data_IF_934188743734
#
_entry.id   IF_934188743734
#
_cell.length_a   1.000
_cell.length_b   1.000
_cell.length_c   1.000
_cell.angle_alpha   90.00
_cell.angle_beta   90.00
_cell.angle_gamma   90.00
#
_symmetry.space_group_name_H-M   'P 1'
#
loop_
_entity.id
_entity.type
_entity.pdbx_description
1 polymer ?
#
# COMPACT_ATOMS: atom_id res chain seq x y z
N UNK A 1 -17.46 0.62 -5.62
CA UNK A 1 -16.84 2.07 -5.44
C UNK A 1 -17.39 3.42 -6.22
N UNK A 2 -18.08 4.39 -5.86
CA UNK A 2 -18.54 4.72 -6.85
C UNK A 2 -17.94 6.26 -7.33
N UNK A 3 -17.45 6.09 -8.50
CA UNK A 3 -16.62 7.75 -8.71
C UNK A 3 -17.56 8.69 -9.84
N UNK A 4 -17.65 10.05 -9.21
CA UNK A 4 -17.88 11.18 -9.73
C UNK A 4 -17.12 11.38 -11.19
N UNK A 5 -17.68 11.48 -12.01
CA UNK A 5 -16.62 11.82 -13.19
C UNK A 5 -17.04 13.32 -13.53
N UNK A 6 -16.33 14.51 -13.36
CA UNK A 6 -16.43 15.99 -14.23
C UNK A 6 -15.58 16.26 -15.09
N UNK A 7 -16.32 17.52 -15.87
CA UNK A 7 -15.22 17.40 -17.32
C UNK A 7 -14.03 18.64 -16.69
N UNK A 8 -14.03 19.08 -15.47
CA UNK A 8 -13.05 19.55 -14.39
C UNK A 8 -12.16 18.70 -14.38
N UNK A 9 -12.12 17.53 -13.96
CA UNK A 9 -11.32 16.08 -13.46
C UNK A 9 -10.59 15.53 -14.78
N UNK A 10 -10.88 15.85 -16.19
CA UNK A 10 -10.69 15.19 -17.33
C UNK A 10 -9.40 16.26 -18.18
N UNK A 11 -9.63 17.75 -17.77
CA UNK A 11 -8.78 18.49 -18.26
C UNK A 11 -6.79 18.85 -18.48
N UNK A 12 -6.54 17.30 -18.43
CA UNK A 12 -5.19 17.59 -17.73
C UNK A 12 -4.43 16.89 -19.01
N UNK A 13 -5.17 17.64 -20.42
CA UNK A 13 -4.18 17.13 -21.78
C UNK A 13 -4.44 15.98 -22.39
N UNK A 14 -5.08 14.52 -21.87
CA UNK A 14 -4.88 13.26 -22.43
C UNK A 14 -6.15 13.33 -23.23
N UNK A 15 -6.85 13.78 -22.97
CA UNK A 15 -8.35 13.60 -23.39
C UNK A 15 -9.04 14.32 -24.28
N UNK A 16 -9.34 14.14 -25.52
CA UNK A 16 -10.38 14.88 -26.36
C UNK A 16 -11.55 15.27 -26.24
N UNK A 17 -12.44 16.20 -26.50
CA UNK A 17 -14.01 15.99 -26.46
C UNK A 17 -14.69 16.92 -27.95
N UNK A 18 -15.97 15.96 -28.13
CA UNK A 18 -16.22 16.31 -29.28
C UNK A 18 -17.76 16.75 -28.56
N UNK A 19 -17.99 18.76 -28.85
CA UNK A 19 -18.89 19.23 -28.46
C UNK A 19 -20.28 18.93 -29.46
N UNK A 20 -21.74 19.17 -28.83
CA UNK A 20 -22.45 19.07 -30.18
C UNK A 20 -22.44 20.36 -31.27
N UNK A 21 -22.68 19.81 -32.66
CA UNK A 21 -22.43 21.00 -33.31
C UNK A 21 -23.17 22.44 -33.62
N UNK A 22 -24.43 22.74 -33.12
CA UNK A 22 -25.37 23.54 -32.43
C UNK A 22 -24.14 24.20 -31.51
N UNK A 23 -23.36 23.78 -30.28
CA UNK A 23 -22.86 24.36 -29.21
C UNK A 23 -21.74 25.08 -29.84
N UNK A 24 -20.88 24.20 -30.55
CA UNK A 24 -19.76 24.73 -31.41
C UNK A 24 -20.06 25.84 -32.07
N UNK A 25 -20.78 25.88 -32.94
CA UNK A 25 -21.47 27.15 -33.15
C UNK A 25 -21.63 28.25 -32.79
N UNK A 26 -22.51 27.93 -31.95
CA UNK A 26 -22.75 29.31 -30.97
C UNK A 26 -21.05 29.56 -29.73
N UNK A 27 -20.07 28.55 -29.63
CA UNK A 27 -19.00 29.27 -29.18
C UNK A 27 -18.09 29.62 -30.02
N UNK A 28 -18.23 29.32 -31.21
CA UNK A 28 -17.66 29.89 -32.06
C UNK A 28 -18.04 31.49 -32.51
N UNK A 29 -19.30 32.13 -32.68
CA UNK A 29 -19.77 33.15 -32.37
C UNK A 29 -19.65 33.95 -31.11
N UNK A 30 -19.47 33.59 -30.31
CA UNK A 30 -19.08 33.92 -28.67
C UNK A 30 -17.74 34.85 -29.28
N UNK A 31 -16.91 33.47 -29.70
CA UNK A 31 -15.22 34.18 -29.59
C UNK A 31 -15.03 35.42 -31.22
N UNK A 32 -15.99 35.03 -31.93
CA UNK A 32 -15.82 36.46 -33.07
C UNK A 32 -16.83 37.78 -32.65
N UNK A 33 -17.64 37.60 -31.90
CA UNK A 33 -18.30 38.43 -31.17
C UNK A 33 -17.07 39.39 -30.55
N UNK A 34 -16.40 38.47 -29.47
CA UNK A 34 -15.65 38.88 -28.55
C UNK A 34 -14.56 39.75 -29.31
N UNK A 35 -13.84 38.74 -30.20
CA UNK A 35 -12.28 39.32 -30.54
C UNK A 35 -12.95 39.63 -32.13
N UNK A 36 -12.86 40.72 -32.47
CA UNK A 36 -13.42 41.38 -33.41
C UNK A 36 -12.44 40.81 -34.77
N UNK A 37 -11.04 40.25 -34.68
CA UNK A 37 -10.21 39.78 -35.45
C UNK A 37 -10.18 38.06 -35.40
N UNK A 38 -10.15 37.49 -36.00
CA UNK A 38 -10.00 35.89 -35.88
C UNK A 38 -8.35 35.83 -35.81
N UNK A 39 -7.59 36.89 -35.62
CA UNK A 39 -6.25 36.07 -35.35
C UNK A 39 -6.27 36.11 -33.76
N UNK A 40 -6.52 37.58 -33.36
CA UNK A 40 -6.77 37.69 -31.86
C UNK A 40 -7.75 36.15 -31.44
N UNK A 41 -8.55 35.97 -31.67
CA UNK A 41 -9.32 34.78 -31.58
C UNK A 41 -8.58 33.55 -31.21
N UNK A 42 -7.63 33.61 -32.12
CA UNK A 42 -7.22 31.96 -32.21
C UNK A 42 -5.18 32.19 -32.17
N UNK A 43 -5.00 33.09 -31.62
CA UNK A 43 -3.88 33.54 -30.14
C UNK A 43 -4.13 33.64 -28.65
N UNK A 44 -5.61 33.67 -28.78
CA UNK A 44 -6.32 34.13 -26.93
C UNK A 44 -6.29 32.43 -26.81
N UNK A 45 -6.73 31.32 -27.93
CA UNK A 45 -7.40 29.89 -27.34
C UNK A 45 -5.60 29.33 -28.03
N UNK A 46 -4.55 29.39 -28.27
CA UNK A 46 -3.26 28.99 -28.68
C UNK A 46 -3.44 28.37 -29.28
N UNK A 47 -3.92 28.83 -30.79
CA UNK A 47 -4.01 27.28 -31.93
C UNK A 47 -3.92 28.03 -33.29
N UNK A 48 -3.83 28.10 -34.17
CA UNK A 48 -3.22 28.41 -35.59
C UNK A 48 -4.53 28.79 -36.44
N UNK A 49 -5.18 29.61 -37.20
CA UNK A 49 -5.99 30.12 -37.42
C UNK A 49 -7.03 29.21 -38.48
N UNK A 50 -6.30 28.64 -38.81
CA UNK A 50 -7.17 27.68 -39.65
C UNK A 50 -7.90 26.72 -38.64
N UNK A 51 -6.87 26.25 -37.44
CA UNK A 51 -7.99 25.38 -36.24
C UNK A 51 -9.01 26.06 -35.60
N UNK A 52 -8.94 27.34 -35.71
CA UNK A 52 -9.91 28.00 -35.08
C UNK A 52 -11.41 27.62 -36.01
N UNK A 53 -11.52 27.87 -37.04
CA UNK A 53 -12.54 27.27 -37.93
C UNK A 53 -13.06 25.58 -37.91
N UNK A 54 -11.95 25.34 -37.53
CA UNK A 54 -12.32 23.67 -36.70
C UNK A 54 -12.77 23.78 -35.36
N UNK A 55 -12.95 24.54 -34.72
CA UNK A 55 -14.03 24.83 -33.27
C UNK A 55 -15.70 24.68 -34.05
N UNK A 56 -15.62 25.24 -35.11
CA UNK A 56 -17.06 25.33 -35.79
C UNK A 56 -17.31 24.29 -36.37
N UNK A 57 -16.43 23.69 -37.77
CA UNK A 57 -16.61 22.70 -38.35
C UNK A 57 -16.41 21.40 -37.47
N UNK A 58 -17.00 20.37 -37.84
CA UNK A 58 -17.00 19.66 -36.37
C UNK A 58 -16.43 18.04 -37.50
N UNK A 59 -15.66 18.37 -38.48
CA UNK A 59 -15.17 17.73 -39.73
C UNK A 59 -13.84 18.69 -39.63
N UNK A 60 -12.69 17.86 -40.74
CA UNK A 60 -11.91 18.00 -41.41
C UNK A 60 -12.02 17.19 -42.39
N UNK A 61 -11.83 17.77 -43.59
CA UNK A 61 -11.26 16.61 -45.10
C UNK A 61 -10.01 16.78 -45.33
N UNK A 62 -9.25 15.77 -44.92
CA UNK A 62 -8.05 15.72 -45.20
C UNK A 62 -7.78 14.34 -46.38
N UNK A 63 -7.61 14.53 -47.47
CA UNK A 63 -7.38 13.93 -48.71
C UNK A 63 -9.08 13.17 -48.98
N UNK A 64 -9.92 14.17 -49.07
CA UNK A 64 -10.97 13.69 -49.32
C UNK A 64 -11.89 12.94 -48.65
N UNK A 65 -11.65 12.86 -47.89
CA UNK A 65 -12.71 11.77 -46.31
C UNK A 65 -13.07 13.02 -45.31
N UNK A 66 -13.81 13.02 -45.35
CA UNK A 66 -14.31 13.54 -43.70
C UNK A 66 -13.80 13.33 -42.41
N UNK A 67 -13.05 13.45 -41.36
CA UNK A 67 -12.87 13.11 -40.45
C UNK A 67 -13.18 13.82 -39.30
N UNK A 68 -14.12 13.39 -38.12
CA UNK A 68 -14.13 14.34 -36.51
C UNK A 68 -13.39 15.01 -36.54
N UNK A 69 -13.35 16.62 -36.10
CA UNK A 69 -12.35 17.01 -34.78
C UNK A 69 -12.87 17.39 -33.82
N UNK A 70 -11.79 16.76 -32.83
CA UNK A 70 -11.99 16.63 -31.56
C UNK A 70 -11.41 18.17 -30.53
N UNK A 71 -11.68 18.53 -29.94
CA UNK A 71 -11.00 19.83 -29.25
C UNK A 71 -10.43 19.49 -28.36
N UNK A 72 -9.26 19.46 -27.93
CA UNK A 72 -8.19 18.85 -26.79
C UNK A 72 -8.83 19.34 -25.51
N UNK A 73 -8.16 19.30 -24.18
CA UNK A 73 -8.80 20.02 -23.00
C UNK A 73 -8.20 21.10 -22.92
N UNK A 74 -6.93 21.03 -23.56
CA UNK A 74 -6.14 23.00 -23.30
C UNK A 74 -7.23 23.78 -23.98
N UNK A 75 -7.27 23.13 -25.43
CA UNK A 75 -8.49 23.91 -26.04
C UNK A 75 -9.90 24.13 -25.26
N UNK A 76 -10.21 23.57 -25.18
CA UNK A 76 -11.72 23.43 -24.08
C UNK A 76 -11.69 24.46 -22.89
N UNK A 77 -10.18 23.93 -22.08
CA UNK A 77 -9.88 25.19 -20.95
C UNK A 77 -9.92 26.60 -21.32
N UNK A 78 -8.92 26.57 -22.74
CA UNK A 78 -9.34 28.02 -22.95
C UNK A 78 -10.65 28.83 -23.54
N UNK A 79 -10.94 28.07 -23.65
CA UNK A 79 -12.70 27.92 -24.53
C UNK A 79 -13.54 28.77 -23.09
N UNK A 80 -12.95 27.79 -21.85
CA UNK A 80 -14.13 28.69 -20.95
C UNK A 80 -13.81 29.56 -20.08
N UNK A 81 -11.92 29.60 -20.16
CA UNK A 81 -11.83 30.86 -19.28
C UNK A 81 -11.86 32.33 -20.21
N UNK A 82 -11.75 32.11 -21.48
CA UNK A 82 -11.92 33.26 -22.14
C UNK A 82 -13.28 33.78 -22.28
N UNK A 83 -14.09 32.95 -22.38
CA UNK A 83 -15.63 33.00 -22.54
C UNK A 83 -16.53 33.15 -21.13
N UNK A 84 -15.76 33.14 -20.04
CA UNK A 84 -16.03 33.03 -18.87
C UNK A 84 -17.20 31.99 -18.45
N UNK A 85 -17.39 30.60 -19.32
CA UNK A 85 -18.36 29.84 -19.61
C UNK A 85 -18.31 29.06 -18.14
N UNK A 86 -19.48 28.88 -17.47
CA UNK A 86 -19.99 27.73 -16.73
C UNK A 86 -19.37 26.09 -17.56
N UNK A 87 -18.60 26.11 -16.73
CA UNK A 87 -18.10 24.09 -16.98
C UNK A 87 -19.06 23.23 -16.77
N UNK A 88 -20.22 23.73 -15.78
CA UNK A 88 -21.48 22.59 -16.03
C UNK A 88 -22.46 22.89 -17.32
N UNK A 89 -22.20 24.22 -18.41
CA UNK A 89 -22.59 24.24 -19.33
C UNK A 89 -22.21 23.52 -20.48
N UNK A 90 -20.99 23.51 -20.46
CA UNK A 90 -20.24 22.92 -21.60
C UNK A 90 -20.50 21.20 -20.98
N UNK A 91 -20.03 20.61 -20.01
CA UNK A 91 -20.54 19.10 -19.41
C UNK A 91 -22.16 18.71 -20.52
N UNK A 92 -22.88 19.39 -20.61
CA UNK A 92 -24.26 19.23 -20.72
C UNK A 92 -23.98 18.88 -22.61
N UNK A 93 -23.09 19.63 -23.33
CA UNK A 93 -22.65 19.34 -24.93
C UNK A 93 -21.83 18.76 -25.21
N UNK A 94 -20.92 18.09 -24.23
CA UNK A 94 -20.11 16.95 -24.62
C UNK A 94 -20.66 15.61 -24.97
N UNK A 95 -20.73 15.33 -26.20
CA UNK A 95 -21.14 14.04 -27.06
C UNK A 95 -20.56 12.83 -27.18
N UNK A 96 -18.98 13.15 -27.28
CA UNK A 96 -18.19 12.09 -27.32
C UNK A 96 -16.44 12.52 -26.72
N UNK A 97 -16.22 11.48 -25.95
CA UNK A 97 -14.71 11.67 -25.36
C UNK A 97 -13.64 10.32 -26.43
N UNK A 98 -12.67 11.10 -26.36
CA UNK A 98 -11.91 10.03 -27.51
C UNK A 98 -10.65 10.43 -26.33
N UNK A 99 -9.74 8.85 -26.27
CA UNK A 99 -8.76 8.52 -25.63
C UNK A 99 -7.31 8.73 -26.29
N UNK A 100 -6.68 9.46 -26.24
CA UNK A 100 -5.40 9.03 -27.20
C UNK A 100 -5.76 8.84 -28.43
N UNK A 101 -4.62 7.78 -28.82
CA UNK A 101 -4.65 7.04 -30.49
C UNK A 101 -5.93 5.94 -30.48
N UNK A 102 -6.08 5.51 -29.18
CA UNK A 102 -6.68 3.84 -29.22
C UNK A 102 -7.91 3.67 -29.28
N UNK A 103 -9.00 4.58 -29.59
CA UNK A 103 -10.27 4.72 -29.95
C UNK A 103 -11.25 5.68 -29.82
N UNK A 104 -12.67 5.38 -29.99
CA UNK A 104 -12.99 6.86 -29.87
C UNK A 104 -14.67 5.77 -29.67
N UNK A 105 -15.53 6.72 -28.30
CA UNK A 105 -16.83 6.33 -28.25
C UNK A 105 -17.85 7.57 -28.48
N UNK A 106 -19.09 7.46 -28.94
CA UNK A 106 -20.14 8.67 -29.23
C UNK A 106 -20.79 7.87 -27.50
N UNK A 107 -21.53 9.28 -27.79
CA UNK A 107 -22.44 9.50 -26.58
C UNK A 107 -22.33 9.40 -25.05
N UNK A 108 -21.39 9.99 -24.54
CA UNK A 108 -20.83 10.29 -23.08
C UNK A 108 -21.67 11.32 -22.63
N UNK A 109 -22.76 11.16 -21.36
CA UNK A 109 -22.82 12.42 -20.86
C UNK A 109 -22.18 12.46 -19.65
N UNK A 110 -21.92 13.87 -19.21
CA UNK A 110 -21.11 14.38 -18.33
C UNK A 110 -21.76 15.64 -17.39
N UNK A 111 -21.85 15.14 -15.94
CA UNK A 111 -21.40 14.67 -15.42
C UNK A 111 -22.00 13.29 -15.30
N UNK A 112 -21.04 12.05 -14.41
CA UNK A 112 -21.70 10.68 -14.92
C UNK A 112 -21.44 10.13 -13.29
N UNK A 113 -21.54 9.17 -12.74
CA UNK A 113 -21.62 8.31 -11.78
C UNK A 113 -21.48 6.98 -12.23
N UNK A 114 -20.59 6.55 -11.95
CA UNK A 114 -19.66 5.31 -12.12
C UNK A 114 -19.59 4.37 -11.21
N UNK A 115 -20.16 3.35 -10.72
CA UNK A 115 -19.85 2.37 -10.08
C UNK A 115 -18.35 1.08 -10.75
N UNK A 116 -17.28 1.52 -10.06
CA UNK A 116 -16.42 0.54 -10.81
C UNK A 116 -16.45 -0.88 -10.28
N UNK A 117 -17.04 -1.11 -9.74
CA UNK A 117 -17.67 -2.82 -9.47
C UNK A 117 -18.87 -3.09 -10.51
N UNK A 118 -19.19 -3.00 -10.63
CA UNK A 118 -20.44 -2.78 -11.46
C UNK A 118 -19.99 -2.72 -13.06
N UNK A 119 -19.51 -1.82 -13.32
CA UNK A 119 -19.23 -1.41 -14.25
C UNK A 119 -18.33 -2.77 -15.33
N UNK A 120 -18.75 -2.64 -16.61
CA UNK A 120 -17.87 -3.34 -17.21
C UNK A 120 -16.46 -2.82 -17.64
N UNK A 121 -15.00 -3.92 -17.43
CA UNK A 121 -13.91 -3.39 -18.18
C UNK A 121 -13.87 -2.79 -19.49
N UNK A 122 -14.19 -3.27 -19.89
CA UNK A 122 -14.37 -2.33 -21.59
C UNK A 122 -14.72 -1.74 -21.75
N UNK A 123 -15.20 -1.16 -20.98
CA UNK A 123 -16.38 0.60 -21.27
C UNK A 123 -15.40 1.75 -21.11
N UNK A 124 -15.91 2.52 -21.41
CA UNK A 124 -15.45 4.23 -21.58
C UNK A 124 -15.32 4.57 -20.25
N UNK A 125 -16.67 4.42 -19.45
CA UNK A 125 -17.11 4.63 -18.40
C UNK A 125 -16.21 4.58 -16.95
N UNK A 126 -15.74 2.95 -17.04
CA UNK A 126 -15.09 2.43 -16.02
C UNK A 126 -13.51 2.84 -16.65
N UNK A 127 -13.17 3.47 -17.61
CA UNK A 127 -11.45 4.14 -18.20
C UNK A 127 -11.40 5.49 -17.97
N UNK A 128 -12.48 6.23 -18.02
CA UNK A 128 -12.97 7.47 -17.25
C UNK A 128 -12.87 7.54 -15.72
N UNK A 129 -13.33 6.67 -14.79
CA UNK A 129 -13.44 6.29 -13.87
C UNK A 129 -12.17 5.82 -13.23
N UNK A 130 -11.52 5.44 -13.93
CA UNK A 130 -10.26 4.31 -13.43
C UNK A 130 -9.53 5.37 -13.80
N UNK A 131 -9.16 6.63 -14.12
CA UNK A 131 -8.61 7.14 -15.15
C UNK A 131 -8.21 8.66 -13.71
N UNK A 132 -9.60 8.62 -12.95
CA UNK A 132 -9.69 9.43 -11.66
C UNK A 132 -9.27 8.85 -10.58
N UNK A 133 -9.64 7.79 -10.72
CA UNK A 133 -9.36 7.26 -9.56
C UNK A 133 -7.58 7.12 -9.38
N UNK A 134 -6.88 6.68 -10.64
CA UNK A 134 -5.52 6.63 -10.65
C UNK A 134 -5.19 7.56 -10.46
N UNK A 135 -5.85 9.01 -10.74
CA UNK A 135 -5.06 10.38 -10.28
C UNK A 135 -5.29 10.83 -8.89
N UNK A 136 -6.41 10.11 -8.27
CA UNK A 136 -6.51 10.67 -6.74
C UNK A 136 -5.75 9.82 -6.31
N UNK A 137 -5.65 8.37 -6.36
CA UNK A 137 -4.86 7.83 -5.39
C UNK A 137 -3.70 7.20 -6.20
N UNK A 138 -3.57 7.41 -6.86
CA UNK A 138 -1.91 7.49 -7.49
C UNK A 138 -1.71 6.03 -7.40
N UNK A 139 -2.14 5.45 -8.02
CA UNK A 139 -2.91 3.84 -7.91
C UNK A 139 -3.77 3.05 -9.19
N UNK A 140 -3.63 1.99 -9.76
CA UNK A 140 -4.47 1.38 -10.85
C UNK A 140 -4.92 0.45 -10.28
N UNK A 141 -6.95 0.87 -10.48
CA UNK A 141 -7.83 -0.01 -10.54
C UNK A 141 -7.62 -2.00 -10.16
N UNK A 142 -6.34 -2.70 -11.26
CA UNK A 142 -6.01 -3.31 -10.76
C UNK A 142 -4.80 -4.18 -10.43
N UNK A 143 -4.43 -3.01 -9.49
CA UNK A 143 -3.72 -3.01 -8.30
C UNK A 143 -4.41 -3.20 -7.22
N UNK A 144 -5.54 -2.98 -7.34
CA UNK A 144 -6.66 -3.18 -6.25
C UNK A 144 -6.71 -4.49 -5.96
N UNK A 145 -6.75 -5.19 -4.96
CA UNK A 145 -6.87 -6.49 -4.81
C UNK A 145 -8.12 -6.61 -5.18
N UNK A 146 -8.61 -8.25 -5.78
CA UNK A 146 -10.08 -7.90 -6.28
C UNK A 146 -10.51 -8.84 -5.27
N UNK A 147 -11.75 -8.06 -4.35
CA UNK A 147 -12.52 -8.24 -3.73
C UNK A 147 -12.37 -8.47 -2.34
N UNK A 148 -12.17 -7.40 -1.65
CA UNK A 148 -12.04 -7.73 -0.28
C UNK A 148 -13.69 -8.40 0.18
N UNK A 149 -13.61 -9.99 0.02
CA UNK A 149 -14.63 -10.74 0.33
C UNK A 149 -15.04 -10.11 2.00
N UNK A 150 -15.97 -9.99 2.51
CA UNK A 150 -16.18 -10.17 4.30
C UNK A 150 -16.55 -11.38 4.38
N UNK A 151 -15.21 -12.30 4.54
CA UNK A 151 -14.98 -13.32 5.88
C UNK A 151 -14.71 -12.48 6.76
N UNK A 152 -15.19 -13.12 8.07
CA UNK A 152 -14.65 -11.82 8.98
C UNK A 152 -13.32 -11.77 9.36
N UNK A 153 -12.70 -11.95 8.64
CA UNK A 153 -10.90 -11.20 8.47
C UNK A 153 -10.75 -10.60 6.68
N UNK A 154 -10.31 -9.89 7.11
CA UNK A 154 -9.07 -9.14 5.35
C UNK A 154 -8.58 -10.41 4.67
N UNK A 155 -9.15 -10.48 3.75
CA UNK A 155 -7.77 -11.59 2.59
C UNK A 155 -7.22 -10.98 1.64
N UNK A 156 -6.29 -10.79 1.29
CA UNK A 156 -5.28 -10.81 0.61
C UNK A 156 -5.35 -12.10 -0.99
N UNK A 157 -5.85 -11.90 -1.75
CA UNK A 157 -5.64 -13.36 -2.67
C UNK A 157 -4.93 -13.08 -3.91
N UNK A 158 -3.68 -13.80 -3.75
CA UNK A 158 -2.21 -13.59 -4.84
C UNK A 158 -2.66 -14.14 -5.81
N UNK A 159 -2.39 -13.46 -7.11
CA UNK A 159 -1.96 -14.14 -8.22
C UNK A 159 -0.82 -13.95 -9.32
N UNK A 160 -0.46 -15.00 -9.51
CA UNK A 160 1.01 -14.76 -10.64
C UNK A 160 0.72 -14.68 -11.79
N UNK A 161 0.43 -13.51 -12.47
CA UNK A 161 0.53 -13.16 -13.61
C UNK A 161 1.25 -13.54 -14.59
N UNK A 162 1.08 -13.35 -15.67
CA UNK A 162 1.28 -14.06 -16.99
C UNK A 162 2.71 -13.43 -17.67
N UNK A 163 2.42 -12.00 -17.15
CA UNK A 163 3.15 -10.65 -17.33
C UNK A 163 4.87 -10.78 -16.37
N UNK A 164 4.78 -11.37 -15.04
CA UNK A 164 5.66 -11.58 -14.03
C UNK A 164 6.64 -13.03 -15.16
N UNK A 165 6.16 -14.04 -15.00
CA UNK A 165 6.48 -15.16 -15.70
C UNK A 165 7.26 -14.99 -17.14
N UNK A 166 6.86 -13.81 -17.92
CA UNK A 166 7.71 -13.76 -19.26
C UNK A 166 8.47 -12.84 -18.94
N UNK A 167 8.82 -11.66 -17.74
CA UNK A 167 9.34 -10.85 -17.14
C UNK A 167 10.72 -11.40 -16.90
N UNK A 168 10.63 -12.99 -16.39
CA UNK A 168 11.61 -13.63 -15.94
C UNK A 168 12.32 -14.17 -17.00
N UNK A 169 11.80 -14.55 -18.31
CA UNK A 169 12.38 -15.06 -19.80
C UNK A 169 13.10 -14.22 -20.28
N UNK A 170 12.54 -13.02 -20.23
CA UNK A 170 13.26 -11.85 -21.03
C UNK A 170 14.52 -11.41 -20.51
N UNK A 171 14.62 -12.16 -18.81
CA UNK A 171 16.16 -12.20 -18.48
C UNK A 171 16.89 -13.32 -18.81
N UNK A 172 16.58 -13.64 -19.26
CA UNK A 172 17.08 -15.00 -19.92
C UNK A 172 17.25 -16.25 -18.59
N UNK A 173 15.99 -16.22 -17.45
CA UNK A 173 16.04 -17.32 -16.75
C UNK A 173 14.75 -18.42 -17.59
N UNK A 174 14.53 -19.29 -17.05
CA UNK A 174 13.66 -20.39 -17.30
C UNK A 174 12.37 -21.28 -16.65
N UNK A 175 11.87 -20.35 -16.35
CA UNK A 175 10.71 -19.81 -15.08
C UNK A 175 9.50 -21.27 -15.27
N UNK A 176 9.30 -21.96 -14.25
CA UNK A 176 8.18 -22.87 -14.59
C UNK A 176 7.68 -22.48 -13.36
N UNK A 177 6.10 -22.56 -13.60
CA UNK A 177 5.13 -21.86 -11.88
C UNK A 177 4.56 -23.92 -12.13
N UNK A 178 4.58 -23.98 -10.89
CA UNK A 178 3.71 -25.11 -10.43
C UNK A 178 2.77 -24.32 -9.41
N UNK A 179 0.98 -24.77 -9.65
CA UNK A 179 0.26 -24.42 -8.80
C UNK A 179 0.19 -25.53 -7.71
N UNK A 180 -0.10 -25.47 -6.59
CA UNK A 180 -0.39 -26.03 -5.24
C UNK A 180 -1.57 -25.57 -4.72
N UNK A 181 -1.98 -26.41 -3.85
CA UNK A 181 -3.55 -26.43 -3.50
C UNK A 181 -3.49 -24.86 -2.50
N UNK A 182 -2.30 -24.58 -1.78
CA UNK A 182 -2.42 -23.37 -1.00
C UNK A 182 -1.48 -22.40 -1.57
N UNK A 183 -0.44 -22.79 -2.20
CA UNK A 183 0.96 -22.21 -2.66
C UNK A 183 0.79 -22.06 -3.99
N UNK A 184 1.58 -21.20 -4.65
CA UNK A 184 2.68 -21.16 -5.77
C UNK A 184 4.18 -21.31 -5.65
N UNK A 185 4.75 -21.92 -6.77
CA UNK A 185 5.86 -23.24 -6.67
C UNK A 185 6.68 -22.07 -7.96
N UNK A 186 7.22 -21.16 -7.72
CA UNK A 186 8.00 -20.45 -9.16
C UNK A 186 9.71 -21.15 -8.94
N UNK A 187 9.51 -21.62 -9.45
CA UNK A 187 10.88 -22.00 -10.00
C UNK A 187 11.58 -21.43 -11.13
N UNK A 188 12.79 -21.30 -11.39
CA UNK A 188 13.76 -20.81 -12.66
C UNK A 188 15.57 -21.54 -12.12
N UNK A 189 15.95 -21.62 -13.17
CA UNK A 189 17.49 -21.91 -13.37
C UNK A 189 18.19 -20.75 -13.61
N UNK A 190 19.14 -19.96 -13.14
CA UNK A 190 20.25 -19.08 -13.14
C UNK A 190 21.01 -19.20 -14.26
N UNK A 191 21.10 -18.96 -15.62
CA UNK A 191 22.01 -19.11 -16.23
C UNK A 191 23.27 -18.77 -16.02
N UNK A 192 23.93 -17.88 -15.13
CA UNK A 192 25.10 -17.45 -14.62
C UNK A 192 25.83 -18.14 -13.43
N UNK A 193 25.17 -18.79 -13.12
CA UNK A 193 25.43 -19.67 -11.40
C UNK A 193 24.95 -21.25 -11.94
N UNK A 194 24.18 -21.47 -12.83
CA UNK A 194 23.74 -22.82 -12.93
C UNK A 194 22.73 -23.69 -11.91
N UNK A 195 22.56 -22.71 -10.64
CA UNK A 195 21.35 -23.08 -9.65
C UNK A 195 20.01 -23.12 -9.70
N UNK A 196 19.37 -23.67 -9.58
CA UNK A 196 17.88 -23.73 -9.24
C UNK A 196 17.46 -22.93 -8.58
N UNK A 197 17.09 -22.18 -7.96
CA UNK A 197 15.99 -21.27 -7.63
C UNK A 197 14.49 -21.25 -7.35
N UNK A 198 14.08 -21.72 -6.28
CA UNK A 198 12.59 -21.96 -5.80
C UNK A 198 12.15 -21.13 -4.78
N UNK A 199 11.20 -20.58 -4.95
CA UNK A 199 10.33 -18.85 -4.84
C UNK A 199 8.93 -19.86 -4.11
N UNK A 200 8.51 -19.97 -3.09
CA UNK A 200 7.18 -19.98 -2.56
C UNK A 200 6.55 -18.71 -2.39
N UNK A 201 5.52 -18.70 -3.15
CA UNK A 201 4.34 -17.74 -2.70
C UNK A 201 2.84 -18.09 -2.02
N UNK A 202 2.26 -17.87 -1.32
CA UNK A 202 1.28 -18.10 -0.93
C UNK A 202 0.10 -17.56 -2.08
N UNK A 203 -1.53 -18.31 -2.01
CA UNK A 203 -2.61 -17.83 -3.31
C UNK A 203 -3.19 -16.87 -2.57
N UNK A 204 -3.43 -17.27 -0.64
CA UNK A 204 -4.26 -16.50 -0.18
C UNK A 204 -3.33 -15.88 1.63
N UNK A 205 -3.70 -14.83 2.07
CA UNK A 205 -3.12 -14.19 3.07
C UNK A 205 -4.47 -13.68 3.96
N UNK A 206 -4.55 -14.29 5.17
CA UNK A 206 -5.60 -13.65 6.21
C UNK A 206 -4.76 -13.07 6.98
N UNK A 207 -5.56 -11.43 6.70
CA UNK A 207 -4.90 -10.52 7.95
C UNK A 207 -5.90 -10.47 9.20
N UNK A 208 -5.70 -11.61 10.15
CA UNK A 208 -5.75 -11.71 11.38
C UNK A 208 -5.12 -11.11 12.02
N UNK A 209 -5.32 -11.55 13.74
CA UNK A 209 -4.79 -11.43 14.66
C UNK A 209 -3.22 -11.67 14.73
N UNK A 210 -3.21 -12.76 14.92
CA UNK A 210 -2.29 -13.14 14.56
C UNK A 210 -0.99 -13.03 13.41
N UNK A 211 -1.37 -12.56 12.10
CA UNK A 211 -0.71 -12.18 11.12
C UNK A 211 -0.87 -11.04 11.30
N UNK A 212 -1.14 -9.87 11.75
CA UNK A 212 -1.56 -8.86 12.06
C UNK A 212 -0.44 -8.40 13.08
N UNK A 213 -0.27 -8.75 14.25
CA UNK A 213 1.04 -8.83 15.18
C UNK A 213 2.22 -9.33 14.15
N UNK A 214 2.53 -10.27 13.75
CA UNK A 214 3.85 -10.60 13.01
C UNK A 214 3.92 -9.56 11.89
N UNK A 215 2.94 -8.97 11.08
CA UNK A 215 2.88 -7.84 10.17
C UNK A 215 3.75 -6.26 10.79
N UNK A 216 2.60 -6.04 12.16
CA UNK A 216 3.47 -5.14 12.81
C UNK A 216 4.73 -5.03 13.34
N UNK A 217 5.29 -6.74 13.80
CA UNK A 217 6.60 -6.42 13.86
C UNK A 217 7.28 -6.04 12.91
N UNK A 218 7.19 -6.36 12.15
CA UNK A 218 7.98 -6.60 10.36
C UNK A 218 8.00 -4.40 9.73
N UNK A 219 6.94 -4.09 10.07
CA UNK A 219 6.67 -3.11 9.66
C UNK A 219 7.88 -2.17 10.62
N UNK A 220 7.75 -2.32 12.07
CA UNK A 220 8.91 -1.66 12.93
C UNK A 220 9.91 -1.86 12.79
N UNK A 221 10.58 -3.67 12.66
CA UNK A 221 12.07 -4.18 12.92
C UNK A 221 12.21 -4.97 11.58
N UNK A 222 11.51 -4.85 10.32
CA UNK A 222 12.22 -5.34 8.85
C UNK A 222 13.55 -5.02 9.06
N UNK A 223 14.00 -6.38 7.95
CA UNK A 223 15.70 -6.40 7.71
C UNK A 223 16.08 -6.75 6.83
N UNK A 224 16.64 -6.78 5.49
CA UNK A 224 17.22 -7.82 4.90
C UNK A 224 16.78 -7.28 3.06
N UNK A 225 16.25 -5.18 3.22
CA UNK A 225 16.33 -5.07 1.98
C UNK A 225 15.18 -5.07 0.94
N UNK A 226 15.28 -4.55 0.10
CA UNK A 226 14.07 -5.00 -1.14
C UNK A 226 13.76 -6.36 -1.90
N UNK A 227 14.90 -7.37 -1.06
CA UNK A 227 14.87 -8.98 -2.01
C UNK A 227 14.21 -9.99 -1.03
N UNK A 228 14.49 -9.43 -0.05
CA UNK A 228 14.29 -10.16 1.37
C UNK A 228 12.74 -10.06 2.46
N UNK A 229 12.21 -10.80 2.87
CA UNK A 229 11.44 -10.64 4.50
C UNK A 229 12.34 -10.87 5.46
N UNK A 230 12.37 -10.55 6.61
CA UNK A 230 12.72 -10.85 7.64
C UNK A 230 12.66 -9.80 8.77
N UNK A 231 13.14 -9.72 9.99
CA UNK A 231 13.28 -9.21 11.50
C UNK A 231 14.49 -8.98 11.78
N UNK A 232 14.96 -8.34 12.40
CA UNK A 232 15.82 -7.97 13.19
C UNK A 232 15.89 -7.84 14.97
N UNK A 233 15.94 -8.48 16.16
CA UNK A 233 15.68 -8.40 17.10
C UNK A 233 16.80 -9.02 18.51
N UNK A 234 16.50 -8.26 19.40
CA UNK A 234 17.33 -8.73 20.83
C UNK A 234 16.36 -10.01 21.43
N UNK A 235 15.16 -10.00 21.17
CA UNK A 235 14.35 -10.62 21.60
C UNK A 235 14.40 -12.05 21.16
N UNK A 236 14.23 -13.21 22.03
CA UNK A 236 14.49 -14.20 21.13
C UNK A 236 13.24 -14.91 20.49
N UNK A 237 12.11 -14.54 21.62
CA UNK A 237 10.58 -14.96 21.26
C UNK A 237 10.16 -14.11 20.33
N UNK A 238 10.66 -12.61 20.03
CA UNK A 238 10.33 -12.15 19.17
C UNK A 238 10.49 -12.49 17.96
N UNK A 239 11.61 -13.48 17.58
CA UNK A 239 12.03 -14.27 16.30
C UNK A 239 11.70 -15.63 16.19
N UNK A 240 11.42 -16.24 17.27
CA UNK A 240 11.11 -17.57 16.76
C UNK A 240 9.13 -17.22 16.70
N UNK A 241 8.70 -16.09 17.18
CA UNK A 241 7.07 -15.87 16.87
C UNK A 241 7.41 -15.72 14.94
N UNK A 242 8.06 -14.71 14.64
CA UNK A 242 8.31 -14.31 13.17
C UNK A 242 8.71 -14.88 12.16
N UNK A 243 9.59 -16.70 12.80
CA UNK A 243 10.04 -17.65 12.36
C UNK A 243 8.40 -18.44 12.16
N UNK A 244 7.82 -18.65 13.28
CA UNK A 244 6.00 -19.38 12.57
C UNK A 244 5.37 -18.81 11.80
N UNK A 245 5.73 -17.52 11.45
CA UNK A 245 4.43 -16.64 10.33
C UNK A 245 5.00 -17.03 8.72
N UNK A 246 6.30 -17.10 8.66
CA UNK A 246 7.07 -17.67 7.81
C UNK A 246 7.02 -18.98 7.34
N UNK A 247 6.45 -20.18 8.17
CA UNK A 247 6.21 -21.19 7.93
C UNK A 247 4.71 -21.23 7.70
N UNK A 248 3.80 -20.35 8.27
CA UNK A 248 2.75 -20.04 7.85
C UNK A 248 2.37 -19.99 6.41
N UNK A 249 3.26 -19.18 5.76
CA UNK A 249 3.32 -18.61 4.66
C UNK A 249 3.88 -19.54 3.73
N UNK A 250 4.04 -20.70 3.94
CA UNK A 250 4.77 -22.14 3.50
C UNK A 250 6.21 -21.67 2.80
N UNK A 251 7.23 -21.20 3.72
CA UNK A 251 8.13 -20.59 3.47
C UNK A 251 9.36 -21.95 3.61
N UNK A 252 10.13 -22.55 2.54
CA UNK A 252 10.67 -23.85 3.33
C UNK A 252 11.90 -23.44 4.39
N UNK A 253 11.87 -24.11 5.60
CA UNK A 253 12.98 -23.80 6.38
C UNK A 253 14.34 -23.81 6.02
N UNK A 254 14.74 -24.59 5.17
CA UNK A 254 15.98 -24.37 4.28
C UNK A 254 16.21 -23.19 3.59
N UNK A 255 15.52 -22.31 3.62
CA UNK A 255 15.46 -20.93 2.53
C UNK A 255 15.50 -19.90 3.69
N UNK A 256 15.21 -19.99 4.99
CA UNK A 256 14.63 -18.94 5.91
C UNK A 256 16.54 -19.59 6.83
N UNK A 257 16.84 -17.89 6.77
CA UNK A 257 18.46 -17.75 7.30
C UNK A 257 18.23 -17.24 8.60
N UNK A 258 18.87 -18.07 10.30
CA UNK A 258 18.70 -17.66 11.08
C UNK A 258 20.65 -17.14 11.62
N UNK A 259 20.66 -15.80 11.86
CA UNK A 259 21.93 -15.86 12.35
C UNK A 259 21.96 -14.55 13.49
N UNK A 260 23.09 -14.51 13.78
CA UNK A 260 23.07 -13.39 14.82
C UNK A 260 24.28 -12.32 14.69
N UNK A 261 23.28 -10.71 14.02
CA UNK A 261 24.42 -10.16 13.47
C UNK A 261 25.40 -9.40 14.64
N UNK A 262 26.45 -9.35 14.72
CA UNK A 262 27.26 -8.95 16.15
C UNK A 262 28.18 -7.39 14.94
N UNK A 263 28.76 -6.36 16.58
CA UNK A 263 29.51 -5.30 16.04
C UNK A 263 30.91 -6.60 16.33
N UNK A 264 31.94 -6.20 14.98
CA UNK A 264 33.71 -6.34 15.33
C UNK A 264 33.92 -6.59 16.04
N UNK A 265 33.98 -6.02 17.57
CA UNK A 265 34.22 -6.38 18.41
C UNK A 265 33.66 -6.95 20.26
N UNK A 266 32.66 -7.37 19.58
CA UNK A 266 31.72 -8.37 20.18
C UNK A 266 31.81 -9.69 20.12
N UNK A 267 31.91 -10.72 21.16
CA UNK A 267 31.97 -11.77 20.86
C UNK A 267 30.67 -12.21 21.93
N UNK A 268 29.80 -13.14 21.04
CA UNK A 268 29.03 -13.84 21.74
C UNK A 268 29.06 -15.05 22.50
N UNK A 269 28.68 -14.80 23.86
CA UNK A 269 28.59 -15.69 24.78
C UNK A 269 27.55 -17.37 24.24
N UNK A 270 27.84 -18.37 24.83
CA UNK A 270 26.88 -19.42 24.64
C UNK A 270 25.28 -19.24 24.81
N UNK A 271 24.90 -18.50 25.72
CA UNK A 271 24.03 -18.31 25.86
C UNK A 271 23.13 -17.59 24.67
N UNK A 272 23.83 -16.62 23.68
CA UNK A 272 23.43 -16.26 22.56
C UNK A 272 23.49 -16.94 21.41
N UNK A 273 24.41 -17.98 21.42
CA UNK A 273 23.97 -19.13 20.30
C UNK A 273 23.42 -20.17 20.48
N UNK A 274 22.39 -20.23 21.64
CA UNK A 274 21.18 -20.90 21.69
C UNK A 274 20.42 -21.55 20.42
N UNK A 275 19.82 -20.15 19.57
CA UNK A 275 19.19 -20.23 18.52
C UNK A 275 19.94 -20.70 17.07
N UNK A 276 21.15 -20.03 16.91
CA UNK A 276 21.96 -20.11 16.15
C UNK A 276 23.15 -20.12 16.43
N UNK A 277 24.17 -21.13 15.31
CA UNK A 277 25.56 -20.90 15.49
C UNK A 277 26.08 -20.02 14.37
N UNK A 278 25.09 -19.02 13.61
CA UNK A 278 25.87 -18.51 12.46
C UNK A 278 25.91 -16.98 12.92
N UNK A 279 27.09 -16.44 12.67
CA UNK A 279 27.87 -15.51 12.97
C UNK A 279 27.84 -14.32 11.59
N UNK A 280 27.50 -13.16 11.64
CA UNK A 280 27.45 -12.29 10.83
C UNK A 280 27.89 -11.25 11.36
N UNK A 281 29.42 -10.70 11.55
CA UNK A 281 29.60 -9.40 12.04
C UNK A 281 29.48 -8.40 11.00
N UNK A 282 29.06 -7.42 11.64
CA UNK A 282 28.71 -6.55 10.66
C UNK A 282 28.19 -5.12 11.92
N UNK A 283 28.18 -3.68 11.43
CA UNK A 283 27.36 -2.47 12.34
C UNK A 283 26.36 -2.99 12.70
N UNK A 284 25.63 -3.16 13.73
CA UNK A 284 24.14 -3.25 14.07
C UNK A 284 23.60 -1.79 14.88
N UNK A 285 22.65 -1.86 14.65
CA UNK A 285 21.89 -0.39 14.92
C UNK A 285 20.89 -1.02 16.47
N UNK A 286 20.71 -1.97 16.91
CA UNK A 286 20.86 -2.83 17.95
C UNK A 286 21.44 -2.95 19.52
N UNK A 287 22.66 -2.41 19.42
CA UNK A 287 23.52 -2.57 20.25
C UNK A 287 24.96 -3.23 19.89
N UNK A 288 25.08 -3.91 20.76
CA UNK A 288 26.10 -5.38 20.20
C UNK A 288 26.04 -5.97 19.66
N UNK A 289 24.58 -6.95 19.22
CA UNK A 289 24.36 -7.65 18.78
C UNK A 289 22.87 -7.66 18.64
N UNK A 290 22.21 -8.27 17.69
CA UNK A 290 20.66 -8.55 16.97
C UNK A 290 20.90 -10.13 16.49
N UNK A 291 19.49 -10.78 16.73
CA UNK A 291 19.36 -12.07 16.07
C UNK A 291 18.53 -11.73 14.86
N UNK A 292 18.66 -12.26 13.84
CA UNK A 292 18.07 -11.75 12.36
C UNK A 292 17.24 -13.50 11.90
N UNK A 293 16.33 -13.20 11.49
CA UNK A 293 15.40 -14.16 10.40
C UNK A 293 15.23 -13.24 9.78
N UNK A 294 15.43 -13.79 8.17
CA UNK A 294 15.22 -13.61 6.92
C UNK A 294 15.18 -14.92 5.74
N UNK A 295 13.81 -14.65 5.10
CA UNK A 295 13.96 -15.57 3.80
C UNK A 295 14.23 -14.74 2.63
N UNK A 296 15.35 -15.39 1.46
CA UNK A 296 15.54 -14.94 0.18
C UNK A 296 14.17 -15.06 -0.73
N UNK A 297 13.10 -14.01 -1.02
CA UNK A 297 11.81 -14.22 -1.42
C UNK A 297 11.56 -12.82 -1.93
N UNK A 298 12.28 -12.27 -3.34
CA UNK A 298 11.79 -10.73 -3.61
C UNK A 298 10.20 -11.17 -4.01
N UNK A 299 9.85 -12.21 -4.81
CA UNK A 299 8.41 -12.37 -5.23
C UNK A 299 7.25 -12.53 -3.86
N UNK A 300 7.65 -12.84 -2.69
CA UNK A 300 6.98 -12.82 -1.91
C UNK A 300 7.11 -11.90 -1.22
N UNK A 301 8.14 -10.89 -0.75
CA UNK A 301 8.00 -9.16 -0.54
C UNK A 301 7.34 -8.12 -1.38
N UNK A 302 7.54 -8.40 -2.70
CA UNK A 302 6.61 -7.44 -3.80
C UNK A 302 5.10 -7.62 -3.73
N UNK A 303 4.53 -8.88 -3.75
CA UNK A 303 2.97 -9.52 -3.89
C UNK A 303 2.74 -9.35 -2.17
N UNK A 304 3.30 -9.82 -1.53
CA UNK A 304 2.61 -10.20 -0.35
C UNK A 304 2.64 -8.75 0.60
N UNK A 305 3.77 -8.63 1.40
CA UNK A 305 4.18 -7.28 2.53
C UNK A 305 4.10 -5.72 1.82
N UNK A 306 4.78 -5.71 0.30
CA UNK A 306 5.06 -4.27 0.05
C UNK A 306 3.23 -3.84 -0.58
N UNK A 307 2.33 -4.92 -1.02
CA UNK A 307 1.15 -4.39 -1.15
C UNK A 307 0.81 -4.25 0.16
N UNK A 308 0.65 -5.49 1.23
CA UNK A 308 0.45 -4.71 2.52
C UNK A 308 0.11 -3.77 3.15
N UNK A 309 1.73 -3.25 3.13
CA UNK A 309 2.26 -2.03 3.86
C UNK A 309 1.62 -0.95 2.91
N UNK A 310 1.10 -0.97 1.53
CA UNK A 310 0.96 0.06 0.89
C UNK A 310 -0.67 0.43 0.98
N UNK A 311 -1.44 -0.48 1.86
CA UNK A 311 -2.79 -0.26 1.83
C UNK A 311 -3.03 -0.62 3.53
N UNK A 312 -2.29 -0.26 4.05
CA UNK A 312 -1.97 -0.86 5.31
C UNK A 312 -3.06 -0.15 6.30
N UNK A 313 -2.79 1.55 6.35
CA UNK A 313 -4.32 2.10 6.73
C UNK A 313 -5.61 1.66 6.44
N UNK A 314 -5.82 1.32 5.27
CA UNK A 314 -7.12 1.09 4.81
C UNK A 314 -7.45 -0.46 5.54
N UNK A 315 -7.07 -1.50 5.02
CA UNK A 315 -6.94 -2.66 5.50
C UNK A 315 -7.30 -2.47 7.11
N UNK A 316 -6.25 -1.86 8.27
CA UNK A 316 -6.36 -1.71 9.44
C UNK A 316 -7.68 -1.02 9.97
N UNK A 317 -8.52 0.21 8.76
CA UNK A 317 -9.85 0.92 9.53
C UNK A 317 -10.81 0.14 8.88
N UNK A 318 -10.97 -1.55 8.31
CA UNK A 318 -11.70 -2.10 7.55
C UNK A 318 -11.76 -3.41 8.30
N UNK A 319 -10.69 -3.39 9.47
CA UNK A 319 -10.32 -4.36 10.35
C UNK A 319 -10.82 -4.29 11.58
N UNK A 320 -11.03 -5.69 12.09
CA UNK A 320 -11.98 -5.84 13.78
C UNK A 320 -10.78 -4.81 14.91
N UNK A 321 -11.69 -4.55 15.65
CA UNK A 321 -10.87 -3.67 17.10
C UNK A 321 -9.94 -4.88 17.35
N UNK A 322 -9.81 -6.52 17.55
CA UNK A 322 -8.97 -7.12 17.60
C UNK A 322 -7.45 -7.11 17.18
N UNK A 323 -8.05 -7.03 15.71
CA UNK A 323 -7.03 -7.27 14.28
C UNK A 323 -6.11 -5.56 14.74
N UNK A 324 -6.39 -4.77 14.68
CA UNK A 324 -6.23 -3.01 14.83
C UNK A 324 -5.08 -2.91 16.46
N UNK A 325 -5.77 -4.01 17.25
CA UNK A 325 -5.16 -4.10 18.37
C UNK A 325 -3.70 -4.83 18.23
N UNK A 326 -3.95 -6.30 17.68
CA UNK A 326 -2.69 -7.06 17.54
C UNK A 326 -1.77 -6.18 16.28
N UNK A 327 -2.18 -6.02 15.87
CA UNK A 327 -1.25 -4.89 15.40
C UNK A 327 -0.33 -4.19 15.00
N UNK A 328 -1.14 -3.43 16.19
CA UNK A 328 -0.67 -2.25 17.34
C UNK A 328 0.64 -2.97 18.78
N UNK A 329 -0.03 -4.49 19.08
CA UNK A 329 1.18 -5.12 19.85
C UNK A 329 2.30 -5.23 19.06
N UNK A 330 2.11 -5.90 17.99
CA UNK A 330 2.95 -6.19 17.26
C UNK A 330 4.56 -4.58 17.19
N UNK A 331 3.74 -3.65 16.46
CA UNK A 331 4.13 -2.62 16.52
C UNK A 331 5.54 -1.78 17.45
N UNK A 332 4.27 -2.07 18.75
CA UNK A 332 5.19 -1.81 20.01
C UNK A 332 6.08 -2.70 20.68
N UNK A 333 5.97 -4.46 20.13
CA UNK A 333 7.01 -5.01 20.73
C UNK A 333 8.35 -4.78 19.92
N UNK A 334 8.15 -4.37 18.51
CA UNK A 334 9.38 -3.51 17.57
C UNK A 334 10.34 -2.15 18.22
N UNK A 335 8.91 -1.07 17.95
CA UNK A 335 9.35 0.46 18.39
C UNK A 335 8.72 1.13 19.80
N UNK A 336 8.16 0.05 20.61
CA UNK A 336 7.76 1.03 21.52
C UNK A 336 8.78 0.98 22.79
N UNK A 337 8.37 1.50 23.38
CA UNK A 337 9.26 1.82 24.92
C UNK A 337 8.38 2.16 26.12
N UNK A 338 8.91 1.91 27.03
CA UNK A 338 7.77 2.33 28.18
C UNK A 338 8.75 2.77 29.07
N UNK A 339 8.56 4.17 29.15
CA UNK A 339 9.23 5.15 30.49
C UNK A 339 8.40 5.18 31.74
N UNK A 340 9.24 4.77 32.92
CA UNK A 340 8.59 4.29 33.93
C UNK A 340 8.18 5.61 34.95
N UNK A 341 9.34 7.11 34.53
CA UNK A 341 9.28 8.09 35.45
C UNK A 341 8.05 8.81 35.04
N UNK A 342 7.83 9.04 33.55
CA UNK A 342 6.40 9.48 33.28
C UNK A 342 5.24 8.98 32.79
N UNK A 343 5.48 7.39 33.72
CA UNK A 343 4.72 6.70 33.20
C UNK A 343 3.51 6.34 31.73
N UNK A 344 5.01 6.92 30.51
CA UNK A 344 4.19 6.88 29.31
C UNK A 344 4.56 5.78 28.36
N UNK A 345 3.46 5.80 27.63
CA UNK A 345 3.87 4.02 26.64
C UNK A 345 4.32 5.40 25.55
N UNK A 346 4.85 4.73 24.66
CA UNK A 346 5.85 5.73 23.08
C UNK A 346 5.98 4.49 22.32
N UNK A 347 5.33 5.12 20.79
CA UNK A 347 6.19 4.31 19.73
C UNK A 347 6.71 5.22 18.72
N UNK A 348 8.01 4.91 18.45
CA UNK A 348 8.71 6.28 18.23
C UNK A 348 8.76 5.85 16.80
N UNK A 349 8.45 6.79 15.36
CA UNK A 349 9.03 6.23 14.02
C UNK A 349 10.19 7.40 13.46
N UNK A 350 11.22 7.11 12.86
CA UNK A 350 12.42 7.37 12.87
C UNK A 350 12.68 7.80 11.51
N UNK A 351 13.78 8.64 10.89
CA UNK A 351 14.02 8.72 9.73
C UNK A 351 15.90 10.03 9.89
N UNK A 352 16.59 8.28 9.12
CA UNK A 352 18.18 9.19 8.88
C UNK A 352 18.19 10.02 8.32
N UNK A 353 18.57 11.17 8.24
CA UNK A 353 18.81 12.71 7.83
C UNK A 353 20.10 12.84 7.06
N UNK A 354 21.11 11.32 7.10
CA UNK A 354 21.92 12.15 6.12
C UNK A 354 22.22 11.05 5.00
N UNK A 355 20.98 10.68 4.58
CA UNK A 355 20.62 10.21 3.21
C UNK A 355 19.73 11.64 2.36
N UNK A 356 20.34 12.41 1.91
CA UNK A 356 19.72 13.32 1.18
C UNK A 356 17.97 14.05 1.79
N UNK A 357 17.89 14.78 2.44
CA UNK A 357 16.24 15.16 2.60
C UNK A 357 16.22 15.74 1.37
N UNK A 358 14.35 15.40 1.75
CA UNK A 358 13.45 16.29 0.73
C UNK A 358 12.55 16.44 1.57
N UNK A 359 12.17 17.69 1.83
CA UNK A 359 10.87 17.92 2.78
C UNK A 359 9.64 17.22 2.08
N UNK A 360 9.34 16.39 0.67
CA UNK A 360 8.71 15.46 0.99
C UNK A 360 9.08 13.79 1.90
N UNK A 361 10.24 13.62 2.05
CA UNK A 361 10.24 12.51 2.89
C UNK A 361 9.78 12.48 4.72
N UNK A 362 10.08 13.84 4.69
CA UNK A 362 9.67 14.19 6.51
C UNK A 362 8.28 14.30 6.15
N UNK A 363 7.17 14.82 4.97
CA UNK A 363 5.76 15.18 5.19
C UNK A 363 5.26 13.65 5.06
N UNK A 364 6.12 12.51 4.70
CA UNK A 364 5.62 11.46 4.35
C UNK A 364 5.53 10.56 5.43
N UNK A 365 7.04 10.88 6.55
CA UNK A 365 6.89 10.53 7.73
C UNK A 365 5.68 11.13 8.67
N UNK A 366 5.59 12.33 8.67
CA UNK A 366 4.29 13.26 9.54
C UNK A 366 2.70 12.34 9.03
N UNK A 367 2.92 12.15 7.99
CA UNK A 367 1.23 11.74 7.32
C UNK A 367 1.06 10.10 7.75
N UNK A 368 2.33 9.60 7.66
CA UNK A 368 2.22 7.90 8.37
C UNK A 368 1.84 8.10 9.81
N UNK A 369 2.42 8.77 10.59
CA UNK A 369 2.26 9.15 12.03
C UNK A 369 0.77 9.50 12.03
N UNK A 370 -0.22 10.58 11.53
CA UNK A 370 -1.03 10.96 11.92
C UNK A 370 -2.35 9.80 11.69
N UNK A 371 -1.68 9.27 10.43
CA UNK A 371 -2.62 7.64 9.86
C UNK A 371 -2.48 6.43 10.72
N UNK A 372 -1.43 6.63 11.64
CA UNK A 372 -1.26 5.79 12.93
C UNK A 372 -1.87 6.15 14.27
N UNK A 373 -2.27 7.55 14.14
CA UNK A 373 -2.81 8.15 15.23
C UNK A 373 -4.48 7.95 15.26
N UNK A 374 -4.63 7.94 14.11
CA UNK A 374 -6.43 8.01 13.71
C UNK A 374 -6.59 6.64 13.77
N UNK A 375 -5.40 5.34 13.56
CA UNK A 375 -6.04 3.76 13.52
C UNK A 375 -6.19 4.01 15.09
N UNK A 376 -5.51 4.03 16.12
CA UNK A 376 -5.41 4.23 17.80
C UNK A 376 -6.47 4.65 17.87
N UNK A 377 -7.01 5.61 17.87
CA UNK A 377 -8.02 6.37 17.84
C UNK A 377 -9.58 5.38 17.75
N UNK A 378 -9.59 4.57 16.44
CA UNK A 378 -10.49 3.37 16.69
C UNK A 378 -10.75 2.47 17.21
N UNK A 379 -9.56 2.13 18.03
CA UNK A 379 -9.43 1.50 19.34
C UNK A 379 -9.73 2.38 20.69
N UNK A 380 -9.82 3.40 20.73
CA UNK A 380 -10.58 3.93 21.93
C UNK A 380 -9.07 4.58 23.15
N UNK A 381 -7.99 4.62 22.04
CA UNK A 381 -6.81 5.15 22.56
C UNK A 381 -6.58 6.46 22.23
N UNK A 382 -6.44 7.56 23.22
CA UNK A 382 -6.14 8.72 22.85
C UNK A 382 -4.64 8.89 23.04
N UNK A 383 -4.14 10.01 21.85
CA UNK A 383 -2.69 9.60 21.72
C UNK A 383 -1.86 11.77 21.65
N UNK A 384 -1.05 11.78 21.59
CA UNK A 384 -0.03 12.98 21.66
C UNK A 384 0.78 12.79 20.84
N UNK A 385 1.30 13.49 19.70
CA UNK A 385 2.53 13.50 18.79
C UNK A 385 3.78 14.46 20.11
N UNK A 386 5.28 13.56 19.44
CA UNK A 386 6.01 14.92 20.00
C UNK A 386 7.20 14.54 19.23
N UNK A 387 7.82 15.53 18.69
CA UNK A 387 8.90 15.74 17.51
C UNK A 387 10.42 15.63 18.33
N UNK A 388 11.45 14.75 18.10
CA UNK A 388 12.80 14.77 18.19
C UNK A 388 13.29 14.96 17.44
N UNK A 389 14.65 15.84 17.58
CA UNK A 389 15.76 16.07 16.42
C UNK A 389 17.24 15.81 17.24
N UNK A 390 17.36 14.03 16.93
CA UNK A 390 19.16 13.97 16.99
C UNK A 390 19.94 14.76 16.61
N UNK A 391 21.08 15.51 17.58
CA UNK A 391 22.15 16.22 17.19
C UNK A 391 23.23 15.43 17.12
N UNK A 392 23.30 14.25 17.31
CA UNK A 392 24.45 13.21 17.45
C UNK A 392 25.32 13.16 15.78
N UNK A 393 26.64 12.50 15.81
CA UNK A 393 27.15 12.14 14.23
C UNK A 393 25.63 11.76 13.41
N UNK A 394 25.01 11.42 13.52
CA UNK A 394 23.62 10.92 12.32
C UNK A 394 22.74 11.66 12.54
N UNK A 395 22.68 13.11 12.13
CA UNK A 395 21.39 13.47 12.06
C UNK A 395 19.60 12.92 12.04
N UNK A 396 19.12 13.19 13.00
CA UNK A 396 17.79 11.93 12.79
C UNK A 396 16.15 12.85 13.45
N UNK A 397 15.20 12.45 12.75
CA UNK A 397 14.24 13.06 12.65
C UNK A 397 13.23 11.66 13.28
N UNK A 398 13.00 11.75 14.81
CA UNK A 398 11.95 11.13 15.03
C UNK A 398 10.73 12.10 15.39
N UNK A 399 9.47 11.10 15.27
CA UNK A 399 8.26 11.72 15.88
C UNK A 399 7.71 9.83 16.37
N UNK A 400 7.74 10.56 17.88
CA UNK A 400 6.89 10.02 19.17
C UNK A 400 5.63 10.01 19.31
N UNK A 401 4.82 8.42 19.11
CA UNK A 401 3.58 8.96 19.73
C UNK A 401 3.20 8.38 21.05
N UNK A 402 2.91 9.78 21.45
CA UNK A 402 2.49 9.00 23.05
C UNK A 402 1.14 8.94 23.95
N UNK A 403 1.06 7.95 24.51
CA UNK A 403 -0.30 7.21 24.85
C UNK A 403 -0.16 8.06 26.23
N UNK A 404 -2.04 9.08 26.09
CA UNK A 404 -2.18 9.81 27.40
C UNK A 404 -2.21 8.81 28.69
N UNK A 405 -1.92 9.53 30.34
CA UNK A 405 -1.79 8.96 30.83
C UNK A 405 -3.07 7.34 31.32
N UNK A 406 -4.31 7.67 31.16
CA UNK A 406 -5.34 6.70 31.50
C UNK A 406 -5.68 5.60 29.90
N UNK A 407 -4.89 6.60 28.80
CA UNK A 407 -4.83 5.51 27.40
C UNK A 407 -3.77 4.47 27.17
N UNK A 408 -2.88 4.99 28.11
CA UNK A 408 -1.44 3.70 28.04
C UNK A 408 -2.21 2.69 29.29
N UNK A 409 -2.64 2.90 30.17
CA UNK A 409 -3.46 1.74 31.04
C UNK A 409 -4.34 0.78 30.64
N UNK A 410 -5.59 1.32 29.31
CA UNK A 410 -6.15 0.89 28.64
C UNK A 410 -5.56 -0.07 26.90
N UNK A 411 -4.55 0.59 27.22
CA UNK A 411 -3.70 0.25 25.52
C UNK A 411 -2.93 -1.17 26.26
N UNK A 412 -2.20 -1.16 27.99
CA UNK A 412 -1.99 -2.46 28.48
C UNK A 412 -2.93 -3.41 28.58
N UNK A 413 -4.23 -3.01 28.77
CA UNK A 413 -4.95 -4.04 28.83
C UNK A 413 -5.45 -4.20 27.16
N UNK A 414 -5.75 -4.01 26.23
CA UNK A 414 -5.91 -4.60 25.15
C UNK A 414 -4.75 -5.28 24.55
N UNK A 415 -3.49 -5.01 24.23
CA UNK A 415 -2.40 -5.65 24.23
C UNK A 415 -1.56 -6.79 25.54
N UNK A 416 -2.38 -6.82 26.35
CA UNK A 416 -1.98 -7.81 27.35
C UNK A 416 -1.73 -9.10 26.78
N UNK A 417 -2.97 -9.46 25.85
CA UNK A 417 -3.36 -11.09 26.07
C UNK A 417 -2.28 -11.14 24.54
N UNK A 418 -2.03 -10.79 23.68
CA UNK A 418 -1.04 -10.51 22.58
C UNK A 418 0.60 -10.60 22.75
N UNK A 419 1.37 -9.68 23.94
CA UNK A 419 2.16 -9.46 24.28
C UNK A 419 3.06 -10.46 24.79
N UNK A 420 4.66 -10.93 24.33
CA UNK A 420 5.34 -12.01 24.85
C UNK A 420 6.83 -11.65 25.04
N UNK A 421 6.78 -10.11 25.19
CA UNK A 421 8.15 -9.84 25.60
C UNK A 421 8.29 -9.57 27.41
N UNK A 422 8.87 -10.13 27.64
CA UNK A 422 8.85 -10.56 29.11
C UNK A 422 9.33 -9.25 30.33
N UNK A 423 10.35 -8.55 29.81
CA UNK A 423 10.57 -7.33 29.95
C UNK A 423 9.82 -5.79 29.69
N UNK A 424 8.86 -5.75 28.61
CA UNK A 424 8.04 -5.10 28.66
C UNK A 424 6.68 -5.17 29.13
N UNK A 425 6.29 -6.46 29.25
CA UNK A 425 5.36 -7.11 30.62
C UNK A 425 5.52 -6.40 31.78
N UNK A 426 7.20 -6.54 32.30
CA UNK A 426 7.24 -6.12 33.67
C UNK A 426 6.99 -4.94 33.78
N UNK A 427 7.56 -3.79 32.52
CA UNK A 427 7.75 -2.39 32.60
C UNK A 427 6.05 -2.32 32.94
N UNK A 428 5.26 -2.67 32.02
CA UNK A 428 3.92 -2.64 32.01
C UNK A 428 3.18 -2.87 33.36
N UNK A 429 3.88 -3.72 34.15
CA UNK A 429 2.89 -4.28 35.82
C UNK A 429 3.32 -2.73 36.09
N UNK A 430 4.36 -2.63 35.84
CA UNK A 430 5.20 -1.03 37.25
C UNK A 430 4.06 0.07 36.44
N UNK A 431 3.67 0.11 35.05
CA UNK A 431 2.34 1.00 35.63
C UNK A 431 1.18 1.00 35.97
N UNK A 432 0.52 -0.34 35.11
CA UNK A 432 -0.60 -0.58 35.46
C UNK A 432 -0.94 -1.24 36.82
N UNK A 433 0.40 -1.58 37.59
CA UNK A 433 -0.17 -2.79 38.93
C UNK A 433 -0.27 -4.35 38.29
N UNK A 434 -0.02 -5.15 39.15
CA UNK A 434 0.01 -6.68 38.35
C UNK A 434 -1.04 -7.05 38.83
N UNK A 435 -2.67 -6.66 39.36
CA UNK A 435 -3.57 -7.14 39.29
C UNK A 435 -4.06 -6.60 37.66
N UNK A 436 -3.86 -5.84 37.02
CA UNK A 436 -4.47 -5.28 35.62
C UNK A 436 -3.74 -6.38 34.43
N UNK A 437 -2.85 -6.98 34.29
CA UNK A 437 -1.62 -7.81 33.37
C UNK A 437 -1.71 -9.38 33.70
N UNK A 438 -1.94 -9.49 35.13
CA UNK A 438 -1.29 -11.16 35.35
C UNK A 438 -2.86 -11.67 35.32
N UNK A 439 -3.95 -10.70 35.79
CA UNK A 439 -5.60 -11.59 35.67
C UNK A 439 -5.86 -11.69 33.63
N UNK A 440 -5.35 -11.39 32.77
CA UNK A 440 -5.52 -11.43 31.52
C UNK A 440 -4.35 -11.68 30.61
N UNK A 441 -3.14 -12.64 31.49
CA UNK A 441 -2.29 -13.41 31.00
C UNK A 441 -2.46 -14.98 31.42
N UNK A 442 -3.93 -15.44 30.65
CA UNK A 442 -3.95 -17.21 31.06
C UNK A 442 -4.13 -17.57 29.68
N UNK A 443 -4.31 -19.08 29.43
CA UNK A 443 -2.84 -19.58 28.72
C UNK A 443 -2.96 -19.99 27.35
N UNK A 444 -1.62 -20.17 26.81
CA UNK A 444 -1.77 -20.08 25.01
C UNK A 444 -2.80 -19.97 24.28
N UNK A 445 -2.84 -19.08 23.34
CA UNK A 445 -3.45 -19.11 22.22
C UNK A 445 -3.22 -20.00 21.19
N UNK A 446 -4.01 -20.85 21.33
CA UNK A 446 -3.86 -22.42 20.51
C UNK A 446 -2.54 -21.87 19.18
N UNK A 447 -1.93 -22.37 19.13
CA UNK A 447 -0.98 -22.68 17.51
C UNK A 447 -1.81 -23.22 16.47
N UNK A 448 -2.79 -23.82 16.94
CA UNK A 448 -3.98 -24.68 16.64
C UNK A 448 -4.70 -23.84 14.29
N UNK A 449 -3.93 -24.33 13.89
CA UNK A 449 -4.16 -24.58 12.43
C UNK A 449 -5.31 -23.49 11.89
N UNK A 450 -4.64 -22.59 11.09
CA UNK A 450 -5.02 -21.97 9.61
C UNK A 450 -4.50 -22.94 8.89
N UNK A 451 -4.79 -24.02 8.08
CA UNK A 451 -4.03 -24.94 7.55
C UNK A 451 -5.24 -26.77 7.43
N UNK A 452 -6.04 -26.87 8.38
CA UNK A 452 -7.11 -27.85 8.36
C UNK A 452 -8.59 -26.69 8.94
N UNK A 453 -9.15 -26.35 8.42
CA UNK A 453 -10.36 -26.00 8.12
C UNK A 453 -11.40 -26.23 7.12
N UNK A 454 -11.72 -27.58 6.86
CA UNK A 454 -12.72 -28.13 5.75
C UNK A 454 -12.25 -29.66 5.89
N UNK A 455 -11.38 -30.29 5.99
CA UNK A 455 -11.58 -32.19 5.82
C UNK A 455 -11.30 -32.61 7.16
N UNK A 456 -12.92 -32.01 7.85
CA UNK A 456 -13.48 -33.19 8.29
C UNK A 456 -14.79 -32.95 8.50
N UNK A 457 -16.03 -32.58 7.16
CA UNK A 457 -17.14 -33.24 6.82
C UNK A 457 -17.68 -33.72 6.22
N UNK A 458 -16.98 -34.97 6.22
CA UNK A 458 -16.99 -36.10 5.03
C UNK A 458 -16.82 -37.26 5.64
N UNK A 459 -17.13 -37.45 6.77
CA UNK A 459 -17.09 -38.87 6.55
C UNK A 459 -18.33 -39.33 7.84
N UNK A 460 -19.17 -39.06 6.59
CA UNK A 460 -20.49 -40.50 7.85
C UNK A 460 -20.17 -41.98 8.09
N UNK A 461 -20.31 -42.10 9.39
CA UNK A 461 -20.10 -43.34 10.03
C UNK A 461 -21.29 -43.81 9.42
N UNK A 462 -21.70 -45.36 8.84
CA UNK A 462 -22.32 -45.94 8.75
C UNK A 462 -23.71 -45.38 8.75
N UNK A 463 -24.17 -46.57 7.38
CA UNK A 463 -24.85 -48.14 6.87
C UNK A 463 -24.61 -48.43 6.08
#
# INVERSE_FOLDING_TARGET
MIIDVKLVDLLDGTFRFYLEDLYRDKIFEKLRQKHKDWRLAAKSLDIDVRSLFGIRRSYEIPKGCKKIRYLSSKQINSILVNLQLDTNEIEKHITHIKLGQAGFRSRVNLPMQVDLDKEPFSTINRALAEHLFTKQYKTSVKELPQKFIKEEYISLNIKILPSKIESLRLRGLKPQLQTKEYYYILQYRNPGTNDYVEKVIPKRVIFNENFAKEFGKWIGDRCGGPHKIGVANKQTSFISDFNKILEVLHQPSKDISNEITCNNNFQPNEDLLTITKNIRYCKTQYGDYAYRIEVANKVLRNLVFDILEKYLFSILKNSKSEVITAFYCGLFEAEGSVNLKSKEIIISFGLNLNKSHTNEKVLKLLNEVLSHIEMLQLIGVETQISRKVGRTDQASLKYDIRFKKQDALLFIEKIAPFIKHPEKIERMIQIGGENLVKQKLLPEMNIGLIGHCLAQKTSNPKM
#
